data_IF_488721703926
#
_entry.id   IF_488721703926
#
_cell.length_a   1.000
_cell.length_b   1.000
_cell.length_c   1.000
_cell.angle_alpha   90.00
_cell.angle_beta   90.00
_cell.angle_gamma   90.00
#
_symmetry.space_group_name_H-M   'P 1'
#
loop_
_entity.id
_entity.type
_entity.pdbx_description
1 polymer ?
#
# COMPACT_ATOMS: atom_id res chain seq x y z
N UNK A 1 32.88 8.28 -4.03
CA UNK A 1 31.85 8.16 -4.24
C UNK A 1 31.06 6.53 -3.96
N UNK A 2 30.82 6.77 -2.60
CA UNK A 2 30.36 5.73 -1.86
C UNK A 2 28.62 4.95 -2.65
N UNK A 3 29.18 3.89 -2.63
CA UNK A 3 27.79 3.13 -3.61
C UNK A 3 26.70 2.72 -2.25
N UNK A 4 26.01 3.88 -2.20
CA UNK A 4 24.83 3.63 -1.26
C UNK A 4 24.26 2.50 -1.79
N UNK A 5 23.85 1.19 -1.83
CA UNK A 5 23.39 -0.13 -1.38
C UNK A 5 22.05 0.06 -1.09
N UNK A 6 21.24 0.24 -2.09
CA UNK A 6 19.96 0.83 -1.44
C UNK A 6 19.55 -0.83 -0.54
N UNK A 7 18.75 -0.82 0.24
CA UNK A 7 18.02 -1.92 0.73
C UNK A 7 16.98 -2.52 0.32
N UNK A 8 16.77 -3.58 -0.05
CA UNK A 8 15.53 -3.88 -0.93
C UNK A 8 14.53 -3.56 -0.15
N UNK A 9 13.93 -2.40 -1.28
CA UNK A 9 12.97 -2.63 -1.37
C UNK A 9 11.24 -2.56 -0.51
N UNK A 10 11.14 -3.12 0.48
CA UNK A 10 10.20 -4.04 0.78
C UNK A 10 9.10 -3.06 0.04
N UNK A 11 8.30 -4.50 -0.78
CA UNK A 11 6.84 -4.19 -1.75
C UNK A 11 6.32 -4.13 -0.41
N UNK A 12 5.67 -3.07 -0.23
CA UNK A 12 4.67 -2.78 0.94
C UNK A 12 3.35 -2.96 0.62
N UNK A 13 3.16 -3.63 -0.42
CA UNK A 13 1.64 -5.13 -1.21
C UNK A 13 1.70 -6.03 -0.59
N UNK A 14 3.32 -6.79 -0.60
CA UNK A 14 3.50 -7.60 0.47
C UNK A 14 3.38 -8.10 1.48
N UNK A 15 4.16 -6.92 2.32
CA UNK A 15 3.29 -6.39 3.88
C UNK A 15 1.79 -6.28 4.32
N UNK A 16 1.54 -5.56 3.91
CA UNK A 16 -0.33 -5.68 3.79
C UNK A 16 -0.64 -6.90 3.27
N UNK A 17 -0.82 -7.37 2.56
CA UNK A 17 -1.08 -9.03 2.38
C UNK A 17 -0.71 -9.70 3.25
N UNK A 18 0.54 -10.43 3.45
CA UNK A 18 0.91 -11.04 4.85
C UNK A 18 -0.71 -10.53 5.99
N UNK A 19 -0.20 -9.21 6.39
CA UNK A 19 -0.85 -8.88 7.61
C UNK A 19 -2.70 -8.73 7.81
N UNK A 20 -3.02 -8.68 6.73
CA UNK A 20 -4.68 -8.38 6.56
C UNK A 20 -5.58 -9.69 6.92
N UNK A 21 -5.24 -10.85 7.03
CA UNK A 21 -6.07 -11.54 7.64
C UNK A 21 -5.92 -11.95 8.90
N UNK A 22 -4.58 -11.85 9.31
CA UNK A 22 -4.45 -12.17 11.05
C UNK A 22 -5.51 -11.05 12.09
N UNK A 23 -6.18 -10.46 11.59
CA UNK A 23 -7.37 -9.57 12.90
C UNK A 23 -6.76 -8.79 13.88
N UNK A 24 -5.30 -8.97 13.64
CA UNK A 24 -4.62 -8.42 15.17
C UNK A 24 -4.67 -6.69 15.44
N UNK A 25 -4.53 -5.99 16.77
CA UNK A 25 -4.25 -5.03 17.13
C UNK A 25 -2.74 -4.65 16.30
N UNK A 26 -1.57 -5.77 16.70
CA UNK A 26 -0.88 -5.66 16.38
C UNK A 26 -0.31 -5.28 14.75
N UNK A 27 -0.91 -6.32 13.81
CA UNK A 27 -1.43 -6.29 12.60
C UNK A 27 -1.59 -4.93 11.90
N UNK A 28 -3.06 -4.22 12.54
CA UNK A 28 -3.15 -2.80 12.35
C UNK A 28 -2.00 -2.35 12.07
N UNK A 29 -1.44 -1.93 13.39
CA UNK A 29 -0.29 -0.86 13.30
C UNK A 29 0.39 -1.06 12.37
N UNK A 30 0.99 -2.61 12.12
CA UNK A 30 2.11 -2.68 10.94
C UNK A 30 1.74 -2.24 9.76
N UNK A 31 0.80 -2.18 9.79
CA UNK A 31 -0.45 -2.45 7.91
C UNK A 31 -0.23 -0.61 8.10
N UNK A 32 -0.77 0.14 9.19
CA UNK A 32 -0.48 1.47 8.66
C UNK A 32 0.94 2.15 8.29
N UNK A 33 2.02 1.43 9.37
CA UNK A 33 3.18 1.66 9.67
C UNK A 33 3.79 1.80 8.30
N UNK A 34 3.50 0.71 7.54
CA UNK A 34 4.33 0.10 5.94
C UNK A 34 3.79 1.31 5.05
N UNK A 35 2.34 1.82 4.96
CA UNK A 35 1.28 2.54 4.15
C UNK A 35 2.17 4.12 4.00
N UNK A 36 2.18 4.37 5.77
CA UNK A 36 3.22 5.53 5.96
C UNK A 36 4.54 5.52 5.20
N UNK A 37 5.20 4.91 5.56
CA UNK A 37 6.59 4.38 5.31
C UNK A 37 6.79 4.42 3.46
N UNK A 38 5.74 4.00 2.98
CA UNK A 38 5.67 4.14 0.88
C UNK A 38 5.15 5.25 0.89
N UNK A 39 4.13 5.54 1.31
CA UNK A 39 3.33 6.67 0.99
C UNK A 39 4.34 8.04 1.70
N UNK A 40 5.36 8.12 1.77
CA UNK A 40 6.23 9.15 2.42
C UNK A 40 5.76 10.08 3.58
N UNK A 41 6.02 11.67 3.07
CA UNK A 41 5.75 12.33 4.61
C UNK A 41 4.25 13.09 3.74
N UNK A 42 3.11 13.05 5.13
CA UNK A 42 2.23 13.69 4.70
C UNK A 42 1.93 14.92 3.91
N UNK A 43 1.09 14.90 2.81
CA UNK A 43 0.78 16.30 2.53
C UNK A 43 -0.07 17.23 2.94
N UNK A 44 -0.11 18.09 2.86
CA UNK A 44 -1.16 19.26 3.37
C UNK A 44 -1.85 19.04 2.12
N UNK A 45 -3.33 19.37 2.28
CA UNK A 45 -4.25 19.67 1.15
C UNK A 45 -4.12 20.14 -0.16
N UNK A 46 -3.99 21.49 0.66
CA UNK A 46 -3.73 22.50 -0.54
C UNK A 46 -2.13 22.06 -1.66
N UNK A 47 -1.22 21.56 -0.47
CA UNK A 47 -0.17 21.26 -1.29
C UNK A 47 -0.64 19.94 -2.47
N UNK A 48 -1.70 19.08 -1.81
CA UNK A 48 -1.55 17.98 -2.72
C UNK A 48 -2.14 18.42 -3.86
N UNK A 49 -3.52 19.45 -3.49
CA UNK A 49 -4.05 19.59 -4.47
C UNK A 49 -3.23 20.31 -6.18
N UNK A 50 -2.53 20.91 -5.78
CA UNK A 50 -0.96 21.67 -6.23
C UNK A 50 -0.26 20.95 -7.35
N UNK A 51 -0.32 19.42 -6.99
CA UNK A 51 0.34 18.88 -7.47
C UNK A 51 -0.33 17.70 -7.88
N UNK A 52 -1.38 17.62 -7.75
CA UNK A 52 -2.48 16.31 -8.48
C UNK A 52 -2.01 15.27 -9.09
N UNK A 53 -1.62 16.03 -10.29
CA UNK A 53 -0.89 15.44 -11.79
C UNK A 53 0.52 14.71 -11.62
N UNK A 54 1.24 15.08 -10.52
CA UNK A 54 2.41 14.43 -10.52
C UNK A 54 1.88 13.08 -9.35
N UNK A 55 1.06 13.56 -8.04
CA UNK A 55 0.96 12.41 -7.22
C UNK A 55 -0.14 11.34 -7.92
N UNK A 56 -1.04 11.55 -9.08
CA UNK A 56 -1.47 10.60 -9.73
C UNK A 56 -0.85 9.35 -10.22
N UNK A 57 0.69 10.49 -11.05
CA UNK A 57 0.95 9.23 -11.75
C UNK A 57 2.37 8.79 -10.59
N UNK A 58 2.55 9.11 -9.55
CA UNK A 58 3.48 8.04 -8.53
C UNK A 58 2.67 7.16 -7.85
N UNK A 59 1.13 7.81 -7.91
CA UNK A 59 0.27 6.37 -7.22
C UNK A 59 -0.18 5.58 -8.59
N UNK A 60 -0.17 5.53 -9.84
CA UNK A 60 -0.10 4.70 -11.10
C UNK A 60 1.18 3.85 -11.26
N UNK A 61 2.32 4.17 -10.43
CA UNK A 61 3.50 3.51 -10.56
C UNK A 61 3.63 2.93 -9.51
N UNK A 62 2.88 2.58 -8.24
CA UNK A 62 2.83 1.88 -7.32
C UNK A 62 3.17 2.42 -6.20
N UNK A 63 3.40 3.83 -5.96
CA UNK A 63 3.76 4.84 -4.97
C UNK A 63 2.92 5.49 -4.17
N UNK A 64 2.11 4.58 -3.14
CA UNK A 64 0.92 5.95 -2.72
C UNK A 64 1.45 7.26 -1.93
N UNK A 65 0.30 8.09 -1.64
CA UNK A 65 0.66 9.31 -1.57
C UNK A 65 -0.44 9.61 -0.05
N UNK A 66 0.25 10.09 0.77
CA UNK A 66 -0.45 10.50 2.06
C UNK A 66 -1.07 11.82 2.30
N UNK A 67 -2.33 12.38 2.39
CA UNK A 67 -3.04 13.57 2.03
C UNK A 67 -3.29 13.96 4.05
N UNK A 68 -2.60 14.93 4.57
CA UNK A 68 -3.44 15.40 5.56
C UNK A 68 -4.36 16.41 5.67
N UNK A 69 -5.35 15.93 6.16
CA UNK A 69 -6.76 16.64 6.18
C UNK A 69 -7.76 17.04 7.02
N UNK A 70 -8.84 18.11 7.03
CA UNK A 70 -9.34 18.16 8.48
C UNK A 70 -9.70 16.70 9.31
N UNK A 71 -10.00 15.71 8.47
CA UNK A 71 -10.83 14.80 8.96
C UNK A 71 -9.84 13.58 9.07
N UNK A 72 -8.57 14.01 8.71
CA UNK A 72 -7.20 13.02 9.48
C UNK A 72 -6.67 12.65 7.79
N UNK A 73 -5.58 11.74 7.87
CA UNK A 73 -4.95 11.10 7.12
C UNK A 73 -5.94 10.28 5.94
N UNK A 74 -5.31 10.64 4.70
CA UNK A 74 -6.24 10.26 3.28
C UNK A 74 -4.94 9.57 2.56
N UNK A 75 -4.85 8.16 2.21
CA UNK A 75 -4.27 7.67 1.35
C UNK A 75 -4.88 7.61 0.14
N UNK A 76 -4.11 8.20 -1.04
CA UNK A 76 -4.16 7.88 -2.56
C UNK A 76 -3.55 6.98 -3.12
N UNK A 77 -3.70 5.56 -3.33
CA UNK A 77 -3.08 4.74 -4.30
C UNK A 77 -3.95 4.62 -5.41
N UNK A 78 -3.25 3.73 -6.35
CA UNK A 78 -4.12 2.93 -7.67
C UNK A 78 -5.29 2.25 -7.48
N UNK A 79 -6.48 2.15 -8.19
CA UNK A 79 -7.20 1.03 -7.40
C UNK A 79 -7.00 -0.71 -7.87
N UNK A 80 -6.04 -0.74 -8.85
CA UNK A 80 -5.11 -2.04 -9.25
C UNK A 80 -4.35 -2.01 -7.68
N UNK A 81 -3.76 -1.38 -7.10
CA UNK A 81 -2.76 -1.95 -5.88
C UNK A 81 -3.98 -1.90 -4.69
N UNK A 82 -4.91 -1.22 -4.86
CA UNK A 82 -6.02 -1.38 -3.74
C UNK A 82 -6.64 -2.83 -3.65
N UNK A 83 -7.20 -3.03 -4.69
CA UNK A 83 -7.46 -4.37 -5.39
C UNK A 83 -6.76 -5.90 -4.87
N UNK A 84 -4.96 -5.17 -5.39
CA UNK A 84 -4.03 -6.37 -4.85
C UNK A 84 -4.12 -6.30 -3.57
N UNK A 85 -4.49 -5.17 -2.24
CA UNK A 85 -4.04 -5.26 -1.32
C UNK A 85 -5.42 -5.81 -0.14
N UNK A 86 -6.90 -5.44 -0.68
CA UNK A 86 -7.47 -5.89 -0.25
C UNK A 86 -8.17 -7.17 -0.80
N UNK A 87 -8.51 -7.45 -2.30
CA UNK A 87 -9.07 -8.93 -2.39
C UNK A 87 -8.15 -9.62 -2.18
N UNK A 88 -9.07 -11.06 -1.16
CA UNK A 88 -8.47 -12.08 -1.07
C UNK A 88 -7.97 -12.71 -2.22
N UNK A 89 -6.78 -13.11 -2.13
CA UNK A 89 -6.22 -14.51 -3.51
C UNK A 89 -7.60 -15.14 -3.89
N UNK A 90 -8.67 -15.30 -4.30
CA UNK A 90 -8.85 -17.05 -4.90
C UNK A 90 -8.51 -17.80 -4.68
N UNK A 91 -8.92 -19.37 -4.66
CA UNK A 91 -8.25 -20.52 -4.63
C UNK A 91 -7.12 -20.73 -5.45
N UNK A 92 -6.29 -21.11 -5.64
CA UNK A 92 -5.32 -21.68 -6.02
C UNK A 92 -6.10 -22.68 -6.85
N UNK A 93 -5.56 -23.11 -8.48
CA UNK A 93 -6.30 -24.39 -9.43
C UNK A 93 -5.54 -25.25 -8.26
N UNK A 94 -4.56 -25.64 -7.72
CA UNK A 94 -4.18 -26.84 -6.88
C UNK A 94 -5.10 -26.71 -5.58
N UNK A 95 -5.93 -26.00 -4.92
CA UNK A 95 -6.57 -26.26 -4.08
C UNK A 95 -7.87 -26.30 -4.46
N UNK A 96 -8.27 -26.01 -5.75
CA UNK A 96 -9.75 -26.32 -6.47
C UNK A 96 -9.90 -27.96 -6.66
N UNK A 97 -8.59 -28.41 -7.09
CA UNK A 97 -8.36 -29.47 -7.47
C UNK A 97 -8.03 -30.69 -6.95
N UNK A 98 -8.00 -30.10 -5.34
CA UNK A 98 -7.78 -31.03 -4.05
C UNK A 98 -9.71 -31.09 -3.90
N UNK A 99 -10.21 -30.01 -3.89
CA UNK A 99 -12.00 -30.33 -3.25
C UNK A 99 -12.32 -31.17 -4.27
N UNK A 100 -12.05 -31.30 -6.02
CA UNK A 100 -12.63 -31.70 -6.57
C UNK A 100 -12.56 -33.70 -6.66
N UNK A 101 -11.83 -33.62 -5.62
CA UNK A 101 -11.69 -35.27 -5.67
C UNK A 101 -12.45 -35.92 -4.27
#
# INVERSE_FOLDING_TARGET
>A
MTKVNPRPEVDWKIVVRSLKGTGTAEARILVEKTILEAGGIPLRLRDARRRLFILTTCACNGTPAIVDTEGGLVCMLALDDLIDVVLERGPTLGEVMKGAR
#
